data_IF_876206279753
#
_entry.id   IF_876206279753
#
_cell.length_a   1.000
_cell.length_b   1.000
_cell.length_c   1.000
_cell.angle_alpha   90.00
_cell.angle_beta   90.00
_cell.angle_gamma   90.00
#
_symmetry.space_group_name_H-M   'P 1'
#
loop_
_entity.id
_entity.type
_entity.pdbx_description
1 polymer ?
#
# COMPACT_ATOMS: atom_id res chain seq x y z
N UNK A 1 -9.67 14.24 -33.31
CA UNK A 1 -9.11 14.51 -32.01
C UNK A 1 -9.60 15.19 -30.54
N UNK A 2 -9.66 14.66 -29.33
CA UNK A 2 -10.38 14.91 -28.18
C UNK A 2 -9.38 15.56 -27.48
N UNK A 3 -9.13 17.37 -27.38
CA UNK A 3 -7.93 17.80 -26.74
C UNK A 3 -8.63 17.23 -25.05
N UNK A 4 -8.13 16.75 -24.12
CA UNK A 4 -8.30 16.34 -22.78
C UNK A 4 -7.38 17.64 -21.99
N UNK A 5 -8.20 18.67 -21.50
CA UNK A 5 -7.62 19.74 -20.53
C UNK A 5 -7.43 18.60 -19.65
N UNK A 6 -6.07 18.79 -19.33
CA UNK A 6 -5.45 18.37 -17.99
C UNK A 6 -5.98 19.44 -16.90
N UNK A 7 -6.96 18.61 -16.07
CA UNK A 7 -7.39 19.63 -14.66
C UNK A 7 -5.94 19.89 -13.76
N UNK A 8 -5.78 20.81 -13.49
CA UNK A 8 -4.89 21.18 -12.57
C UNK A 8 -5.37 21.39 -11.57
N UNK A 9 -5.16 19.93 -10.96
CA UNK A 9 -5.52 19.42 -9.40
C UNK A 9 -4.11 19.79 -8.74
N UNK A 10 -4.33 20.46 -7.64
CA UNK A 10 -3.49 21.52 -6.69
C UNK A 10 -3.39 20.03 -5.93
N UNK A 11 -2.20 19.34 -6.06
CA UNK A 11 -1.61 17.87 -5.64
C UNK A 11 -0.89 18.81 -3.70
N UNK A 12 -1.83 18.44 -2.51
CA UNK A 12 -1.15 18.86 -1.41
C UNK A 12 0.77 18.90 -1.45
N UNK A 13 1.49 19.41 -1.65
CA UNK A 13 2.96 19.58 -1.40
C UNK A 13 3.53 19.27 0.02
N UNK A 14 2.31 18.76 0.55
CA UNK A 14 2.37 18.97 2.30
C UNK A 14 2.90 17.12 2.41
N UNK A 15 4.00 16.74 2.12
CA UNK A 15 5.18 15.55 2.91
C UNK A 15 6.51 15.59 2.25
N UNK A 16 7.35 16.65 2.92
CA UNK A 16 8.56 16.69 2.43
C UNK A 16 9.39 15.85 3.57
N UNK A 17 9.69 14.36 3.09
CA UNK A 17 10.86 13.59 3.98
C UNK A 17 9.79 12.33 4.72
N UNK A 18 9.28 11.66 4.25
CA UNK A 18 8.58 10.21 5.04
C UNK A 18 8.53 8.91 3.53
N UNK A 19 9.43 9.30 2.54
CA UNK A 19 9.31 7.96 1.80
C UNK A 19 10.42 7.29 1.57
N UNK A 20 11.70 7.65 2.16
CA UNK A 20 12.93 7.46 2.40
C UNK A 20 12.64 6.57 3.82
N UNK A 21 12.07 7.01 4.94
CA UNK A 21 12.14 6.13 5.79
C UNK A 21 11.49 5.35 6.28
N UNK A 22 10.62 5.29 5.56
CA UNK A 22 9.51 3.99 5.74
C UNK A 22 10.39 2.88 5.07
N UNK A 23 11.01 2.70 3.96
CA UNK A 23 11.45 1.56 3.14
C UNK A 23 13.09 1.21 4.34
N UNK A 24 13.88 2.20 4.51
CA UNK A 24 14.83 1.90 5.53
C UNK A 24 14.43 1.21 7.01
N UNK A 25 13.18 1.66 7.40
CA UNK A 25 12.54 0.86 8.71
C UNK A 25 12.42 -0.54 8.33
N UNK A 26 11.91 -0.58 7.02
CA UNK A 26 11.78 -2.56 6.41
C UNK A 26 12.96 -3.24 6.00
N UNK A 27 14.57 -2.44 5.70
CA UNK A 27 15.60 -2.92 5.61
C UNK A 27 15.96 -4.30 6.81
N UNK A 28 15.64 -4.17 7.89
CA UNK A 28 15.51 -5.20 8.50
C UNK A 28 15.26 -6.42 8.32
N UNK A 29 14.25 -6.45 6.91
CA UNK A 29 13.60 -7.79 6.63
C UNK A 29 14.31 -8.17 5.48
N UNK A 30 14.89 -9.78 5.22
CA UNK A 30 16.20 -10.11 4.19
C UNK A 30 15.71 -10.26 2.82
N UNK A 31 14.29 -11.02 2.93
CA UNK A 31 13.53 -11.30 1.87
C UNK A 31 12.66 -10.04 1.21
N UNK A 32 13.33 -9.69 0.34
CA UNK A 32 12.64 -8.61 -0.37
C UNK A 32 12.77 -8.39 -1.65
N UNK A 33 11.80 -7.28 -2.28
CA UNK A 33 12.06 -6.91 -3.64
C UNK A 33 11.14 -5.63 -3.94
N UNK A 34 11.33 -5.39 -5.47
CA UNK A 34 10.45 -4.34 -5.97
C UNK A 34 10.33 -4.23 -7.36
N UNK A 35 9.28 -3.94 -7.62
CA UNK A 35 8.74 -3.75 -9.01
C UNK A 35 8.14 -2.41 -9.73
N UNK A 36 8.61 -2.05 -10.81
CA UNK A 36 7.40 -0.80 -11.20
C UNK A 36 6.32 -1.01 -11.93
N UNK A 37 5.42 -0.59 -11.97
CA UNK A 37 3.84 -0.52 -12.92
C UNK A 37 3.43 0.78 -13.42
N UNK A 38 3.60 0.88 -14.84
CA UNK A 38 3.18 2.34 -15.67
C UNK A 38 1.07 1.82 -15.86
N UNK A 39 1.02 2.66 -16.60
CA UNK A 39 -0.90 2.40 -16.84
C UNK A 39 -1.20 1.46 -17.76
N UNK A 40 0.13 1.25 -18.38
CA UNK A 40 -0.05 0.33 -20.13
C UNK A 40 0.47 -0.98 -19.45
N UNK A 41 1.05 -1.05 -18.36
CA UNK A 41 1.18 -2.59 -17.95
C UNK A 41 0.53 -3.53 -17.55
N UNK A 42 0.38 -4.80 -17.43
CA UNK A 42 -0.42 -5.74 -16.78
C UNK A 42 0.31 -6.39 -15.64
N UNK A 43 -0.15 -5.57 -14.15
CA UNK A 43 0.54 -5.83 -12.72
C UNK A 43 0.48 -6.87 -13.07
N UNK A 44 -0.12 -8.44 -13.34
CA UNK A 44 0.12 -10.04 -13.22
C UNK A 44 1.20 -10.19 -14.07
N UNK A 45 2.04 -9.55 -14.75
CA UNK A 45 2.80 -9.90 -15.46
C UNK A 45 3.99 -9.16 -14.63
N UNK A 46 4.27 -8.02 -14.57
CA UNK A 46 5.46 -7.11 -13.38
C UNK A 46 5.69 -7.34 -12.32
N UNK A 47 4.76 -7.81 -11.34
CA UNK A 47 4.55 -7.96 -10.08
C UNK A 47 5.14 -9.25 -9.51
N UNK A 48 6.16 -9.19 -8.81
CA UNK A 48 7.42 -10.37 -8.48
C UNK A 48 7.34 -10.66 -7.17
N UNK A 49 6.59 -9.98 -6.74
CA UNK A 49 6.27 -10.14 -5.14
C UNK A 49 6.10 -11.85 -4.79
N UNK A 50 6.10 -12.73 -3.96
CA UNK A 50 5.79 -14.20 -3.41
C UNK A 50 4.32 -14.65 -2.95
N UNK A 51 4.08 -15.19 -4.28
CA UNK A 51 2.74 -15.85 -3.96
C UNK A 51 2.04 -17.06 -2.66
N UNK A 52 3.46 -17.06 -1.40
CA UNK A 52 2.92 -18.31 -0.23
C UNK A 52 3.62 -17.61 0.60
N UNK A 53 3.98 -16.06 0.79
CA UNK A 53 4.11 -15.76 2.10
C UNK A 53 3.35 -14.26 2.56
N UNK A 54 3.17 -14.36 3.75
CA UNK A 54 2.78 -12.94 4.49
C UNK A 54 3.31 -11.99 4.53
N UNK A 55 3.65 -10.91 4.72
CA UNK A 55 4.19 -9.31 4.55
C UNK A 55 3.81 -8.49 4.37
N UNK A 56 4.19 -7.20 3.81
CA UNK A 56 4.21 -5.81 3.74
C UNK A 56 4.04 -5.57 2.10
N UNK A 57 3.78 -4.54 1.68
CA UNK A 57 3.82 -3.64 0.41
C UNK A 57 3.50 -2.57 0.77
N UNK A 58 4.62 -1.62 0.18
CA UNK A 58 4.86 -0.31 0.21
C UNK A 58 4.81 0.33 -1.42
N UNK A 59 3.77 1.30 -1.09
CA UNK A 59 3.38 1.96 -2.74
C UNK A 59 3.74 3.14 -2.80
N UNK A 60 4.95 3.60 -3.69
CA UNK A 60 5.43 5.58 -4.02
C UNK A 60 4.88 5.64 -5.44
N UNK A 61 4.11 6.40 -5.66
CA UNK A 61 3.73 7.53 -6.75
C UNK A 61 5.17 7.72 -7.20
N UNK A 62 5.33 7.95 -8.67
CA UNK A 62 6.50 8.86 -9.05
C UNK A 62 5.13 9.90 -9.91
N UNK A 63 5.83 11.21 -9.85
CA UNK A 63 5.93 12.00 -11.22
C UNK A 63 6.69 13.03 -11.12
N UNK A 64 6.76 13.27 -12.52
CA UNK A 64 8.30 13.95 -12.66
C UNK A 64 9.70 13.65 -11.80
N UNK A 65 9.63 12.15 -11.56
CA UNK A 65 10.75 11.68 -10.53
C UNK A 65 10.82 11.92 -9.07
N UNK A 66 9.28 12.67 -8.91
CA UNK A 66 9.42 13.16 -7.01
C UNK A 66 8.45 11.83 -6.80
N UNK A 67 9.12 11.08 -5.42
CA UNK A 67 8.73 9.84 -5.15
C UNK A 67 7.48 10.43 -4.01
N UNK A 68 6.44 10.04 -3.67
CA UNK A 68 5.34 10.48 -3.02
C UNK A 68 4.93 8.81 -2.42
N UNK A 69 4.76 8.64 -0.97
CA UNK A 69 4.28 7.73 -0.18
C UNK A 69 2.70 7.82 -0.38
N UNK A 70 2.23 6.59 -1.06
CA UNK A 70 0.83 6.35 -1.53
C UNK A 70 -0.02 5.68 -0.66
N UNK A 71 0.34 4.66 -0.63
CA UNK A 71 0.01 3.36 0.20
C UNK A 71 0.67 2.47 0.72
N UNK A 72 -0.02 1.53 1.61
CA UNK A 72 1.08 0.61 2.59
C UNK A 72 -0.30 -0.44 2.67
N UNK A 73 0.18 -1.63 2.22
CA UNK A 73 -0.78 -2.74 2.60
C UNK A 73 -0.14 -3.89 2.91
N UNK A 74 -0.53 -5.04 3.42
CA UNK A 74 -0.38 -6.53 4.25
C UNK A 74 -1.07 -7.41 3.52
N UNK A 75 -0.26 -8.41 3.45
CA UNK A 75 -0.84 -10.01 3.32
C UNK A 75 0.00 -10.50 4.64
N UNK A 76 -1.38 -11.30 5.66
CA UNK A 76 -1.47 -12.00 6.66
C UNK A 76 -2.38 -11.28 7.33
N UNK A 77 -2.91 -12.08 8.57
CA UNK A 77 -3.84 -11.48 9.34
C UNK A 77 -3.85 -11.86 10.60
N UNK A 78 -3.70 -10.93 11.96
CA UNK A 78 -3.76 -11.64 13.45
C UNK A 78 -4.65 -12.75 13.63
N UNK A 79 -4.36 -13.44 14.58
CA UNK A 79 -5.30 -14.72 14.54
C UNK A 79 -5.50 -14.53 16.27
N UNK A 80 -7.18 -13.82 16.22
CA UNK A 80 -7.21 -13.45 17.81
C UNK A 80 -6.69 -14.40 19.22
N UNK A 81 -7.22 -15.76 18.71
CA UNK A 81 -6.96 -16.21 19.88
C UNK A 81 -5.65 -16.83 20.31
N UNK A 82 -4.43 -17.11 18.86
CA UNK A 82 -3.14 -17.37 19.60
C UNK A 82 -2.55 -16.18 19.46
N UNK A 83 -2.84 -15.09 18.95
CA UNK A 83 -1.77 -14.33 19.01
C UNK A 83 -0.78 -14.22 17.43
N UNK A 84 -1.24 -15.36 17.18
CA UNK A 84 0.22 -15.48 15.76
C UNK A 84 -0.67 -15.19 14.40
N UNK A 85 -0.52 -15.15 13.59
CA UNK A 85 -0.76 -14.91 12.27
C UNK A 85 -1.06 -15.65 11.24
N UNK A 86 -1.95 -15.78 10.15
CA UNK A 86 -2.29 -16.81 9.39
C UNK A 86 -1.90 -16.22 7.91
N UNK A 87 -0.89 -16.75 7.36
CA UNK A 87 -0.89 -16.53 5.89
C UNK A 87 -2.25 -17.27 5.41
N UNK A 88 -2.34 -15.89 4.18
CA UNK A 88 -2.94 -16.12 3.16
C UNK A 88 -2.63 -16.74 2.06
N UNK A 89 -3.40 -17.37 1.37
CA UNK A 89 -3.51 -18.73 0.34
C UNK A 89 -2.55 -18.02 -0.80
N UNK A 90 -2.76 -17.25 -1.26
CA UNK A 90 -2.33 -16.14 -2.20
C UNK A 90 -1.04 -14.90 -1.89
N UNK A 91 -0.34 -15.37 -1.11
CA UNK A 91 0.64 -14.37 0.06
C UNK A 91 0.41 -12.69 -0.30
N UNK A 92 1.46 -12.21 -0.82
CA UNK A 92 1.87 -10.81 -0.95
C UNK A 92 1.62 -10.77 -2.71
N UNK A 93 1.38 -11.50 -3.31
CA UNK A 93 1.46 -11.53 -5.28
C UNK A 93 -0.35 -11.26 -5.02
N UNK A 94 -0.95 -12.31 -4.31
CA UNK A 94 -2.07 -12.20 -4.66
C UNK A 94 -3.28 -11.17 -4.12
N UNK A 95 -2.16 -10.17 -2.93
CA UNK A 95 -3.61 -9.27 -2.51
C UNK A 95 -2.91 -8.06 -3.44
N UNK A 96 -1.87 -7.84 -4.26
CA UNK A 96 -1.28 -7.24 -5.02
C UNK A 96 -2.25 -7.31 -6.45
N UNK A 97 -2.07 -8.21 -6.86
CA UNK A 97 -2.43 -8.54 -8.18
C UNK A 97 -4.34 -8.94 -8.13
N UNK A 98 -4.82 -9.51 -7.48
CA UNK A 98 -6.21 -10.03 -7.09
C UNK A 98 -6.90 -9.11 -6.11
N UNK A 99 -6.58 -8.02 -5.17
CA UNK A 99 -7.13 -7.85 -4.16
C UNK A 99 -7.88 -6.63 -4.85
N UNK A 100 -8.64 -6.18 -3.44
CA UNK A 100 -9.46 -5.30 -3.97
C UNK A 100 -9.55 -4.26 -3.02
N UNK A 101 -9.70 -3.01 -3.05
CA UNK A 101 -9.99 -1.53 -2.24
C UNK A 101 -10.92 -1.30 -2.08
N UNK A 102 -11.46 -0.51 -0.66
CA UNK A 102 -12.73 -0.40 -0.24
C UNK A 102 -12.38 1.14 -1.29
N UNK A 103 -14.07 1.47 -1.80
CA UNK A 103 -14.01 2.86 -1.98
C UNK A 103 -14.27 3.77 -1.05
N UNK A 104 -13.74 4.99 -0.50
CA UNK A 104 -14.28 6.08 0.30
C UNK A 104 -15.71 6.51 0.27
N UNK A 105 -15.77 6.93 1.24
CA UNK A 105 -17.40 7.23 0.96
C UNK A 105 -18.32 5.91 0.42
N UNK A 106 -18.04 4.87 0.07
CA UNK A 106 -18.89 3.26 0.11
C UNK A 106 -18.71 2.42 0.53
N UNK A 107 -19.69 1.75 0.07
CA UNK A 107 -19.64 0.03 0.76
C UNK A 107 -18.88 -0.71 -0.41
N UNK A 108 -18.65 -0.55 -1.56
CA UNK A 108 -18.61 -0.98 -2.50
C UNK A 108 -16.61 -1.68 -2.94
N UNK A 109 -16.82 -2.07 -3.11
CA UNK A 109 -14.96 -2.86 -3.70
C UNK A 109 -14.41 -2.78 -4.96
N UNK A 110 -13.33 -2.06 -5.29
CA UNK A 110 -12.85 -2.00 -6.56
C UNK A 110 -11.82 -2.91 -6.79
N UNK A 111 -10.97 -3.71 -7.73
CA UNK A 111 -10.01 -4.38 -8.21
C UNK A 111 -8.98 -3.44 -7.96
N UNK A 112 -7.77 -3.41 -7.19
CA UNK A 112 -6.95 -2.88 -7.14
C UNK A 112 -6.25 -2.38 -8.34
N UNK A 113 -5.69 -3.19 -9.46
CA UNK A 113 -6.28 -3.18 -10.46
C UNK A 113 -6.24 -2.00 -11.46
N UNK A 114 -7.42 -1.58 -11.06
CA UNK A 114 -8.56 -0.72 -11.60
C UNK A 114 -8.32 0.44 -10.91
N UNK A 115 -8.38 0.18 -9.35
CA UNK A 115 -8.09 1.55 -8.27
C UNK A 115 -6.83 2.31 -8.87
N UNK A 116 -5.35 1.22 -8.82
CA UNK A 116 -4.24 1.77 -8.86
C UNK A 116 -4.05 2.66 -10.42
N UNK A 117 -4.78 2.24 -11.80
CA UNK A 117 -4.52 2.91 -12.88
C UNK A 117 -5.30 4.21 -12.79
N UNK A 118 -7.19 4.26 -11.82
CA UNK A 118 -7.54 5.32 -11.69
C UNK A 118 -6.77 6.18 -11.03
N UNK A 119 -6.36 6.05 -10.04
CA UNK A 119 -5.35 7.60 -9.10
C UNK A 119 -4.57 7.64 -9.73
N UNK A 120 -3.55 6.78 -11.27
CA UNK A 120 -2.21 7.47 -11.30
C UNK A 120 -2.58 8.18 -12.62
N UNK A 121 -4.31 8.05 -13.01
CA UNK A 121 -4.54 8.72 -14.46
C UNK A 121 -5.15 10.17 -13.63
N UNK A 122 -6.01 10.19 -12.68
CA UNK A 122 -6.14 11.65 -11.92
C UNK A 122 -5.10 12.48 -11.36
N UNK A 123 -4.04 11.70 -10.48
CA UNK A 123 -3.15 12.49 -10.03
C UNK A 123 -2.05 12.68 -11.36
N UNK A 124 -1.86 12.18 -12.73
CA UNK A 124 -0.57 12.80 -13.43
C UNK A 124 0.39 11.98 -12.91
N UNK A 125 0.54 10.64 -12.40
CA UNK A 125 1.61 9.77 -12.06
C UNK A 125 1.84 8.66 -13.44
N UNK A 126 3.39 8.69 -12.97
CA UNK A 126 4.03 8.47 -14.29
C UNK A 126 4.50 6.78 -14.26
N UNK A 127 4.46 6.05 -12.54
CA UNK A 127 4.09 5.00 -12.58
C UNK A 127 4.46 5.10 -11.00
N UNK A 128 4.21 3.67 -10.71
CA UNK A 128 4.35 3.45 -8.95
C UNK A 128 5.38 2.46 -8.77
N UNK A 129 6.39 2.58 -7.71
CA UNK A 129 7.25 1.73 -7.29
C UNK A 129 6.21 0.56 -6.28
N UNK A 130 6.68 -0.39 -5.83
CA UNK A 130 6.16 -1.51 -4.66
C UNK A 130 7.62 -2.00 -4.55
N UNK A 131 7.58 -1.93 -3.19
CA UNK A 131 8.79 -2.48 -2.52
C UNK A 131 7.96 -3.04 -1.23
N UNK A 132 8.08 -4.29 -1.73
CA UNK A 132 7.55 -5.95 -0.65
C UNK A 132 8.74 -6.31 0.33
N UNK A 133 8.07 -7.10 1.27
CA UNK A 133 9.20 -7.81 2.33
C UNK A 133 8.18 -8.65 2.83
N UNK A 134 8.95 -9.50 3.33
CA UNK A 134 8.24 -10.72 3.84
C UNK A 134 9.08 -10.83 5.13
N UNK A 135 7.72 -10.58 6.23
CA UNK A 135 7.86 -10.42 7.62
C UNK A 135 7.71 -11.66 8.22
N UNK A 136 7.41 -12.70 7.74
CA UNK A 136 7.89 -14.55 7.90
C UNK A 136 8.81 -15.19 7.12
N UNK A 137 9.79 -15.30 7.84
CA UNK A 137 11.25 -16.09 7.53
C UNK A 137 11.21 -17.37 8.57
N UNK A 138 10.98 -18.30 8.25
CA UNK A 138 10.84 -19.78 9.66
C UNK A 138 12.28 -19.68 9.99
N UNK A 139 13.17 -18.91 9.63
CA UNK A 139 14.55 -18.49 10.52
C UNK A 139 14.97 -17.54 11.47
N UNK A 140 14.43 -15.90 11.39
CA UNK A 140 14.53 -15.18 11.75
C UNK A 140 13.11 -13.90 12.03
N UNK A 141 12.08 -13.78 11.49
CA UNK A 141 11.50 -12.77 11.63
C UNK A 141 10.06 -13.35 12.09
N UNK A 142 9.16 -13.07 12.87
CA UNK A 142 7.65 -13.29 13.26
C UNK A 142 6.82 -12.32 13.07
N UNK A 143 7.26 -11.58 12.51
CA UNK A 143 6.47 -10.08 13.05
C UNK A 143 4.79 -10.37 12.33
N UNK A 144 3.67 -9.59 12.97
CA UNK A 144 2.13 -10.09 12.48
C UNK A 144 2.08 -8.63 11.15
N UNK A 145 2.04 -9.39 10.14
CA UNK A 145 1.84 -8.04 8.64
C UNK A 145 0.68 -7.40 8.95
N UNK A 146 -0.34 -7.24 9.75
CA UNK A 146 -1.32 -6.54 10.09
C UNK A 146 -0.95 -5.53 11.05
N UNK A 147 -0.18 -5.94 12.27
CA UNK A 147 0.35 -5.02 13.16
C UNK A 147 0.91 -4.46 12.71
N UNK A 148 2.21 -4.66 11.66
CA UNK A 148 3.16 -3.33 11.48
C UNK A 148 2.50 -2.56 9.97
N UNK A 149 1.53 -3.18 9.74
CA UNK A 149 0.61 -2.30 8.63
C UNK A 149 0.14 -1.10 9.61
N UNK A 150 -0.81 -1.62 10.39
CA UNK A 150 -1.27 -0.25 11.62
C UNK A 150 -0.43 0.69 11.94
N UNK A 151 0.65 -0.01 12.33
CA UNK A 151 1.83 1.16 12.83
C UNK A 151 2.46 2.08 11.95
N UNK A 152 2.75 1.12 10.87
CA UNK A 152 3.24 2.41 9.54
C UNK A 152 2.14 3.09 8.77
N UNK A 153 1.07 2.77 9.09
CA UNK A 153 0.03 3.85 8.13
C UNK A 153 -0.21 5.01 9.47
N UNK A 154 -0.66 4.67 10.72
CA UNK A 154 -0.70 5.46 11.59
C UNK A 154 0.41 6.63 11.55
N UNK A 155 1.73 6.00 11.74
CA UNK A 155 3.06 6.95 11.74
C UNK A 155 2.92 7.62 9.96
N UNK A 156 2.50 7.18 8.97
CA UNK A 156 3.48 7.23 7.93
C UNK A 156 2.07 8.63 6.83
N UNK A 157 0.51 8.26 7.47
CA UNK A 157 -0.39 8.28 6.62
C UNK A 157 -0.11 8.30 5.42
N UNK A 158 -0.58 7.59 4.92
CA UNK A 158 -0.28 7.30 3.40
C UNK A 158 -1.88 7.93 2.81
N UNK A 159 -1.77 8.57 1.56
CA UNK A 159 -3.23 9.37 0.98
C UNK A 159 -4.09 8.45 0.54
N UNK A 160 -3.66 7.81 -0.51
CA UNK A 160 -4.35 6.46 -1.00
C UNK A 160 -5.34 5.20 -0.11
N UNK A 161 -4.41 4.91 1.21
CA UNK A 161 -4.98 4.20 2.68
C UNK A 161 -6.09 4.87 2.69
N UNK A 162 -7.74 3.90 2.70
CA UNK A 162 -8.90 4.58 3.83
C UNK A 162 -8.56 4.93 5.01
N UNK A 163 -8.70 6.04 5.46
CA UNK A 163 -8.58 6.73 6.68
C UNK A 163 -10.02 6.07 7.22
N UNK A 164 -9.62 5.01 8.63
CA UNK A 164 -11.04 4.66 9.59
C UNK A 164 -10.75 6.22 10.30
N UNK A 165 -11.45 6.80 10.40
CA UNK A 165 -11.70 7.90 10.74
C UNK A 165 -12.12 7.19 12.11
N UNK A 166 -10.85 6.99 13.43
CA UNK A 166 -11.52 7.14 14.54
C UNK A 166 -12.32 7.72 14.94
N UNK A 167 -13.46 7.37 15.74
CA UNK A 167 -14.51 8.43 16.15
C UNK A 167 -14.00 9.24 17.26
N UNK A 168 -13.62 10.31 17.07
CA UNK A 168 -12.66 11.01 17.99
C UNK A 168 -14.01 10.73 19.33
N UNK A 169 -13.12 10.39 20.16
CA UNK A 169 -14.43 10.79 21.70
C UNK A 169 -14.15 12.02 21.78
N UNK A 170 -15.38 12.57 21.60
CA UNK A 170 -15.57 14.02 22.01
C UNK A 170 -15.64 13.85 23.56
N UNK A 171 -14.25 13.75 24.19
CA UNK A 171 -15.02 14.04 25.92
C UNK A 171 -15.67 15.57 26.08
N UNK A 172 -16.97 15.17 26.20
CA UNK A 172 -17.53 16.69 26.26
C UNK A 172 -16.72 16.96 27.80
N UNK A 173 -15.91 17.33 28.32
CA UNK A 173 -15.78 18.07 29.37
C UNK A 173 -16.82 19.24 29.65
N UNK A 174 -17.51 18.67 31.27
CA UNK A 174 -18.82 19.10 32.13
C UNK A 174 -17.60 20.41 32.31
#
# INVERSE_FOLDING_TARGET
>A
MKHRIKKNINWPMKNKSNSKTVIEEMKKYTCRGSFRFAIEDNISHVCDAPAKHGGIYIIHAYSNNKPRLVYIGSSGKKIVATGLFKERKDGIWGRIVRGTQRIAGSKSKERRCKFWVKEMDNGGVDFLEFDWFVLHDKKAFFDCPETVEKSLISKYNPSWNIKHNSKVAIFDVM
#
